data_IF_034252047712
#
_entry.id   IF_034252047712
#
_cell.length_a   1.000
_cell.length_b   1.000
_cell.length_c   1.000
_cell.angle_alpha   90.00
_cell.angle_beta   90.00
_cell.angle_gamma   90.00
#
_symmetry.space_group_name_H-M   'P 1'
#
loop_
_entity.id
_entity.type
_entity.pdbx_description
1 polymer ?
#
# COMPACT_ATOMS: atom_id res chain seq x y z
N UNK A 1 39.92 -56.67 -7.29
CA UNK A 1 39.08 -56.00 -6.12
C UNK A 1 37.78 -55.60 -6.03
N UNK A 2 36.61 -55.92 -6.04
CA UNK A 2 35.70 -56.74 -5.42
C UNK A 2 35.71 -56.79 -3.78
N UNK A 3 34.09 -56.23 -3.26
CA UNK A 3 33.70 -56.52 -2.12
C UNK A 3 32.70 -55.29 -1.97
N UNK A 4 31.84 -55.24 -2.17
CA UNK A 4 30.91 -55.51 -1.51
C UNK A 4 30.44 -55.32 0.24
N UNK A 5 29.18 -54.86 0.60
CA UNK A 5 28.21 -54.89 1.20
C UNK A 5 28.70 -54.30 2.73
N UNK A 6 28.54 -53.29 3.57
CA UNK A 6 26.75 -53.61 4.65
C UNK A 6 26.08 -52.78 4.99
N UNK A 7 24.96 -52.50 5.26
CA UNK A 7 24.14 -51.83 6.08
C UNK A 7 24.41 -51.91 7.42
N UNK A 8 24.49 -50.86 8.28
CA UNK A 8 23.56 -51.32 9.50
C UNK A 8 22.79 -50.06 9.92
N UNK A 9 21.56 -50.39 9.71
CA UNK A 9 20.56 -49.49 10.53
C UNK A 9 20.53 -49.88 12.35
N UNK A 10 20.47 -48.83 13.21
CA UNK A 10 20.39 -49.02 14.65
C UNK A 10 19.47 -48.04 14.89
N UNK A 11 18.35 -48.24 14.83
CA UNK A 11 17.16 -48.21 15.54
C UNK A 11 17.65 -47.97 17.01
N UNK A 12 17.37 -46.73 17.68
CA UNK A 12 16.34 -46.55 19.10
C UNK A 12 16.21 -45.38 19.14
N UNK A 13 14.96 -45.40 19.48
CA UNK A 13 13.49 -44.16 19.67
C UNK A 13 13.79 -44.07 21.09
N UNK A 14 13.48 -42.30 21.28
CA UNK A 14 12.66 -41.80 22.54
C UNK A 14 13.74 -41.45 23.08
N UNK A 15 13.34 -40.22 24.44
CA UNK A 15 12.96 -38.75 23.87
C UNK A 15 13.81 -38.06 24.83
N UNK A 16 14.95 -36.91 24.62
CA UNK A 16 15.19 -36.04 25.85
C UNK A 16 14.56 -34.59 24.94
N UNK A 17 13.44 -34.20 25.37
CA UNK A 17 13.01 -32.91 25.99
C UNK A 17 14.15 -31.74 25.64
N UNK A 18 15.04 -31.45 24.73
CA UNK A 18 15.82 -30.06 24.96
C UNK A 18 14.72 -29.10 24.28
N UNK A 19 14.29 -28.24 25.22
CA UNK A 19 13.97 -26.57 24.49
C UNK A 19 15.14 -25.96 24.13
N UNK A 20 15.23 -25.52 22.72
CA UNK A 20 16.27 -24.59 22.42
C UNK A 20 15.85 -23.11 23.34
N UNK A 21 16.24 -22.61 24.03
CA UNK A 21 16.25 -21.56 24.45
C UNK A 21 16.34 -20.60 23.62
N UNK A 22 15.51 -20.44 22.53
CA UNK A 22 15.81 -18.98 21.76
C UNK A 22 15.88 -17.52 22.80
N UNK A 23 17.14 -17.33 22.75
CA UNK A 23 17.90 -16.21 23.25
C UNK A 23 16.89 -15.20 22.44
N UNK A 24 16.09 -14.82 22.44
CA UNK A 24 15.70 -13.74 21.82
C UNK A 24 16.53 -12.49 22.52
N UNK A 25 17.55 -12.14 21.25
CA UNK A 25 18.06 -10.80 21.56
C UNK A 25 16.89 -9.54 20.93
N UNK A 26 16.19 -9.29 21.54
CA UNK A 26 15.14 -7.98 21.12
C UNK A 26 16.35 -7.30 21.62
N UNK A 27 16.92 -6.70 20.47
CA UNK A 27 17.48 -5.42 20.27
C UNK A 27 16.09 -4.36 20.22
N UNK A 28 15.69 -3.73 21.52
CA UNK A 28 14.86 -2.89 21.92
C UNK A 28 16.09 -1.79 21.68
N UNK A 29 15.93 -1.61 20.32
CA UNK A 29 16.44 0.00 19.84
C UNK A 29 15.87 1.08 20.22
N UNK A 30 16.17 1.69 21.56
CA UNK A 30 15.34 2.75 22.08
C UNK A 30 15.27 4.17 21.28
N UNK A 31 14.82 4.44 20.01
CA UNK A 31 14.42 5.64 19.41
C UNK A 31 14.71 6.66 20.64
N UNK A 32 15.84 7.43 20.67
CA UNK A 32 16.07 8.84 21.37
C UNK A 32 14.47 9.89 21.09
N UNK A 33 13.62 9.86 21.81
CA UNK A 33 12.58 11.27 21.19
C UNK A 33 13.96 12.30 21.14
N UNK A 34 13.64 12.52 19.83
CA UNK A 34 14.02 13.78 19.64
C UNK A 34 13.19 14.90 20.22
N UNK A 35 13.56 15.60 21.06
CA UNK A 35 12.66 16.78 22.24
C UNK A 35 12.62 17.87 21.57
N UNK A 36 11.73 18.32 21.01
CA UNK A 36 11.28 19.46 19.76
C UNK A 36 10.79 19.30 18.07
N UNK A 37 9.51 18.54 18.48
CA UNK A 37 8.52 19.08 17.68
C UNK A 37 8.61 20.58 17.99
N UNK A 38 8.93 21.01 17.27
CA UNK A 38 9.08 22.79 16.19
C UNK A 38 7.55 22.86 16.33
N UNK A 39 6.66 23.63 17.05
CA UNK A 39 5.02 23.68 17.00
C UNK A 39 5.11 23.62 15.43
N UNK A 40 3.90 23.23 15.13
CA UNK A 40 2.65 23.17 14.64
C UNK A 40 2.11 24.14 13.84
N UNK A 41 2.72 25.77 14.34
CA UNK A 41 2.68 26.85 14.32
C UNK A 41 1.79 26.86 12.44
N UNK A 42 0.33 27.24 12.77
CA UNK A 42 -0.39 27.87 12.26
C UNK A 42 0.38 28.98 11.05
N UNK A 43 0.78 28.36 10.13
CA UNK A 43 1.60 29.85 9.10
C UNK A 43 0.29 30.29 8.47
N UNK A 44 0.71 31.98 8.96
CA UNK A 44 -0.82 32.52 8.51
C UNK A 44 -0.29 32.73 7.06
N UNK A 45 -1.38 32.56 6.12
CA UNK A 45 -2.00 32.88 4.91
C UNK A 45 -0.48 33.46 4.20
N UNK A 46 -0.18 34.58 4.50
CA UNK A 46 0.44 35.47 4.20
C UNK A 46 2.15 35.22 3.99
N UNK A 47 2.36 34.70 5.62
CA UNK A 47 3.94 33.95 5.89
C UNK A 47 4.06 32.85 5.13
N UNK A 48 3.04 31.72 4.62
CA UNK A 48 3.11 30.66 3.31
C UNK A 48 3.74 31.14 2.48
N UNK A 49 2.86 32.23 1.74
CA UNK A 49 2.80 32.80 0.13
C UNK A 49 4.63 33.15 0.03
N UNK A 50 4.80 33.76 1.46
CA UNK A 50 6.32 34.40 1.40
C UNK A 50 7.30 33.72 0.68
N UNK A 51 6.77 32.09 1.54
CA UNK A 51 7.84 30.98 1.19
C UNK A 51 7.62 30.61 -0.49
N UNK A 52 6.54 30.76 -0.45
CA UNK A 52 6.08 30.43 -2.05
C UNK A 52 6.81 31.05 -2.67
N UNK A 53 6.85 32.88 -2.70
CA UNK A 53 6.88 33.23 -3.98
C UNK A 53 8.28 33.27 -4.60
N UNK A 54 9.13 32.87 -4.09
CA UNK A 54 10.33 32.81 -4.42
C UNK A 54 10.26 31.65 -5.32
N UNK A 55 9.32 30.32 -5.30
CA UNK A 55 8.80 29.40 -6.38
C UNK A 55 7.81 29.90 -7.79
N UNK A 56 7.22 31.02 -7.36
CA UNK A 56 5.99 31.38 -8.10
C UNK A 56 6.58 32.72 -9.34
N UNK A 57 7.71 33.02 -8.58
CA UNK A 57 8.66 34.07 -9.67
C UNK A 57 9.74 33.08 -10.54
N UNK A 58 10.00 31.66 -10.24
CA UNK A 58 10.79 31.02 -11.25
C UNK A 58 9.86 29.89 -12.60
N UNK A 59 8.18 30.57 -12.27
CA UNK A 59 7.45 29.83 -12.85
C UNK A 59 7.38 30.84 -14.59
N UNK A 60 8.01 29.58 -15.76
CA UNK A 60 7.75 30.46 -17.06
C UNK A 60 6.35 31.50 -17.35
N UNK A 61 5.17 31.00 -16.84
CA UNK A 61 4.50 32.15 -17.31
C UNK A 61 3.43 31.64 -15.45
N UNK A 62 3.07 33.08 -14.88
CA UNK A 62 2.69 33.39 -13.87
C UNK A 62 0.79 33.87 -14.26
N UNK A 63 0.46 33.25 -13.56
CA UNK A 63 -1.14 33.66 -13.42
C UNK A 63 -1.53 35.38 -13.63
N UNK A 64 -2.83 35.90 -13.56
CA UNK A 64 -2.86 36.86 -13.11
C UNK A 64 -3.12 37.10 -11.80
N UNK A 65 -4.21 36.54 -11.10
CA UNK A 65 -3.49 36.21 -9.79
C UNK A 65 -2.21 36.19 -8.80
N UNK A 66 -1.31 35.45 -9.84
CA UNK A 66 -0.28 35.65 -8.87
C UNK A 66 1.45 36.56 -9.08
N UNK A 67 0.78 37.44 -10.62
CA UNK A 67 1.21 38.81 -10.75
C UNK A 67 0.86 39.87 -10.17
N UNK A 68 -0.66 39.67 -8.93
CA UNK A 68 -1.14 40.65 -8.05
C UNK A 68 -1.15 40.75 -7.07
N UNK A 69 -0.20 39.25 -6.52
CA UNK A 69 0.41 38.74 -5.12
C UNK A 69 2.01 38.96 -5.66
N UNK A 70 2.83 39.33 -6.61
CA UNK A 70 3.81 39.70 -6.66
C UNK A 70 3.92 41.21 -5.98
N UNK A 71 3.12 41.80 -7.11
CA UNK A 71 2.74 43.22 -6.83
C UNK A 71 2.54 43.94 -5.32
N UNK A 72 1.55 43.14 -4.69
CA UNK A 72 1.12 43.55 -3.57
C UNK A 72 2.40 42.98 -2.38
N UNK A 73 2.96 41.92 -2.41
CA UNK A 73 4.10 41.68 -1.89
C UNK A 73 5.35 42.58 -2.15
N UNK A 74 6.13 43.18 -2.95
CA UNK A 74 7.02 43.91 -3.49
C UNK A 74 6.38 45.26 -2.63
N UNK A 75 5.63 45.50 -2.63
CA UNK A 75 5.21 47.26 -2.09
C UNK A 75 4.47 46.66 -0.66
N UNK A 76 5.30 45.96 0.21
CA UNK A 76 4.43 45.43 1.44
C UNK A 76 4.67 47.24 2.66
N UNK A 77 5.25 47.17 2.74
CA UNK A 77 5.75 48.62 3.47
C UNK A 77 4.78 49.60 3.02
N UNK A 78 3.99 49.45 2.19
CA UNK A 78 2.96 50.82 1.55
C UNK A 78 1.74 50.19 1.59
N UNK A 79 1.09 48.91 1.82
CA UNK A 79 -0.34 48.79 1.35
C UNK A 79 -0.97 49.46 2.17
N UNK A 80 -2.19 49.89 1.80
CA UNK A 80 -3.56 50.14 2.68
C UNK A 80 -3.74 49.19 3.35
N UNK A 81 -5.05 49.61 4.05
CA UNK A 81 -5.70 48.20 4.96
C UNK A 81 -6.73 47.85 3.85
N UNK A 82 -7.05 47.75 2.93
CA UNK A 82 -7.57 47.58 1.90
C UNK A 82 -6.62 46.32 1.06
N UNK A 83 -5.66 46.80 0.67
CA UNK A 83 -4.66 45.99 -0.67
C UNK A 83 -4.22 44.90 0.75
N UNK A 84 -4.00 44.82 1.68
CA UNK A 84 -3.70 43.63 3.26
C UNK A 84 -4.70 42.71 3.14
N UNK A 85 -5.95 43.34 3.07
CA UNK A 85 -6.80 42.44 3.25
C UNK A 85 -7.26 41.96 1.99
N UNK A 86 -7.15 42.71 1.05
CA UNK A 86 -6.81 42.15 -0.60
C UNK A 86 -5.94 40.88 -0.65
N UNK A 87 -4.69 41.18 -0.20
CA UNK A 87 -3.56 40.22 -0.50
C UNK A 87 -3.67 38.55 0.47
N UNK A 88 -4.42 38.83 1.60
CA UNK A 88 -4.77 37.93 2.27
C UNK A 88 -5.84 37.02 1.63
N UNK A 89 -6.93 37.62 0.70
CA UNK A 89 -8.13 37.16 0.34
C UNK A 89 -7.09 35.97 -0.83
N UNK A 90 -6.16 36.75 -1.80
CA UNK A 90 -5.45 36.51 -2.46
C UNK A 90 -4.64 35.13 -2.18
N UNK A 91 -3.96 35.37 -1.29
CA UNK A 91 -3.43 34.07 -0.19
C UNK A 91 -4.20 32.90 0.21
N UNK A 92 -5.25 33.06 0.61
CA UNK A 92 -6.08 31.86 0.88
C UNK A 92 -6.49 31.46 -0.59
N UNK A 93 -7.10 32.10 -1.57
CA UNK A 93 -7.25 31.66 -2.76
C UNK A 93 -6.24 30.42 -3.69
N UNK A 94 -4.91 30.75 -3.53
CA UNK A 94 -3.41 30.59 -4.02
C UNK A 94 -3.45 29.42 -3.27
N UNK A 95 -3.62 29.24 -2.16
CA UNK A 95 -3.37 27.84 -0.85
C UNK A 95 -4.35 27.14 -0.94
N UNK A 96 -5.78 27.08 -1.51
CA UNK A 96 -6.59 26.45 -1.53
C UNK A 96 -6.75 25.93 -2.75
N UNK A 97 -6.04 26.67 -4.01
CA UNK A 97 -6.04 26.03 -5.54
C UNK A 97 -5.43 24.97 -5.57
N UNK A 98 -3.66 25.22 -4.50
CA UNK A 98 -2.93 24.68 -4.75
C UNK A 98 -3.71 22.78 -3.65
N UNK A 99 -3.86 23.03 -2.50
CA UNK A 99 -4.04 22.41 -1.68
C UNK A 99 -5.16 21.08 -2.61
N UNK A 100 -6.35 21.69 -3.07
CA UNK A 100 -6.91 21.17 -4.17
C UNK A 100 -6.41 20.38 -5.62
N UNK A 101 -5.40 21.03 -5.78
CA UNK A 101 -4.85 19.90 -6.82
C UNK A 101 -3.84 19.16 -5.89
N UNK A 102 -3.27 19.27 -5.16
CA UNK A 102 -2.43 18.23 -4.67
C UNK A 102 -3.68 17.02 -4.17
N UNK A 103 -4.32 17.27 -3.78
CA UNK A 103 -5.15 16.42 -3.13
C UNK A 103 -5.92 15.48 -3.42
N UNK A 104 -6.08 16.24 -5.03
CA UNK A 104 -6.73 15.31 -6.07
C UNK A 104 -5.31 14.71 -6.82
N UNK A 105 -3.97 14.97 -7.03
CA UNK A 105 -3.30 14.25 -7.31
C UNK A 105 -3.30 12.89 -6.11
N UNK A 106 -3.09 13.26 -4.94
CA UNK A 106 -3.05 12.12 -3.96
C UNK A 106 -4.13 11.24 -4.39
N UNK A 107 -5.16 11.66 -4.46
CA UNK A 107 -6.37 10.63 -4.47
C UNK A 107 -6.66 9.92 -5.65
N UNK A 108 -6.02 10.41 -6.88
CA UNK A 108 -5.81 9.91 -7.95
C UNK A 108 -4.70 8.62 -7.74
N UNK A 109 -3.22 8.76 -7.13
CA UNK A 109 -2.68 8.10 -6.57
C UNK A 109 -3.45 6.85 -5.93
N UNK A 110 -3.88 7.10 -4.49
CA UNK A 110 -4.17 6.38 -3.94
C UNK A 110 -5.59 5.30 -4.65
N UNK A 111 -6.74 5.88 -5.71
CA UNK A 111 -7.20 4.92 -6.00
C UNK A 111 -6.30 4.34 -7.23
N UNK A 112 -4.95 4.45 -7.71
CA UNK A 112 -4.53 3.79 -8.61
C UNK A 112 -4.23 2.58 -7.60
N UNK A 113 -3.06 2.82 -6.30
CA UNK A 113 -2.44 1.79 -5.62
C UNK A 113 -3.94 0.86 -4.62
N UNK A 114 -5.06 1.25 -4.47
CA UNK A 114 -6.33 0.30 -3.69
C UNK A 114 -6.41 -0.22 -4.97
N UNK A 115 -6.97 0.33 -6.48
CA UNK A 115 -6.70 -1.04 -7.33
C UNK A 115 -5.55 -2.01 -8.03
N UNK A 116 -4.67 -1.48 -7.34
CA UNK A 116 -3.38 -2.95 -7.44
C UNK A 116 -3.65 -3.31 -6.43
N UNK A 117 -3.47 -2.78 -5.28
CA UNK A 117 -4.61 -4.13 -3.91
C UNK A 117 -5.44 -5.17 -4.44
N UNK A 118 -6.58 -3.96 -4.64
CA UNK A 118 -7.42 -5.24 -4.95
C UNK A 118 -7.46 -6.21 -6.25
N UNK A 119 -6.82 -6.07 -7.04
CA UNK A 119 -6.22 -7.10 -7.92
C UNK A 119 -5.20 -8.26 -7.56
N UNK A 120 -4.25 -7.40 -6.30
CA UNK A 120 -3.47 -8.85 -5.82
C UNK A 120 -4.19 -9.53 -4.92
N UNK A 121 -5.06 -9.06 -4.40
CA UNK A 121 -5.96 -10.06 -3.48
C UNK A 121 -6.80 -11.12 -4.24
N UNK A 122 -7.69 -10.20 -5.10
CA UNK A 122 -8.73 -11.21 -5.95
C UNK A 122 -7.39 -12.54 -6.49
N UNK A 123 -6.38 -12.04 -6.96
CA UNK A 123 -5.51 -13.34 -7.97
C UNK A 123 -4.68 -14.22 -6.67
N UNK A 124 -4.69 -13.84 -5.52
CA UNK A 124 -4.17 -14.36 -3.96
C UNK A 124 -5.07 -15.54 -4.10
N UNK A 125 -6.85 -15.01 -4.23
CA UNK A 125 -7.73 -16.09 -3.78
C UNK A 125 -7.91 -16.87 -5.11
N UNK A 126 -7.64 -16.36 -6.21
CA UNK A 126 -7.91 -17.38 -7.33
C UNK A 126 -6.99 -18.43 -7.35
N UNK A 127 -5.39 -17.80 -7.09
CA UNK A 127 -4.39 -19.13 -6.94
C UNK A 127 -4.72 -20.33 -5.60
N UNK A 128 -5.44 -19.51 -4.52
CA UNK A 128 -5.51 -20.17 -3.47
C UNK A 128 -6.95 -21.31 -3.91
N UNK A 129 -8.03 -20.91 -4.44
CA UNK A 129 -9.13 -21.78 -4.93
C UNK A 129 -8.71 -23.21 -5.74
N UNK A 130 -7.40 -22.47 -6.90
CA UNK A 130 -6.60 -23.55 -7.90
C UNK A 130 -5.86 -24.69 -7.33
N UNK A 131 -5.09 -23.81 -5.89
CA UNK A 131 -5.05 -24.81 -5.11
C UNK A 131 -5.24 -26.15 -4.58
N UNK A 132 -6.75 -25.81 -4.23
CA UNK A 132 -7.74 -26.82 -4.13
C UNK A 132 -7.76 -28.01 -5.43
N UNK A 133 -7.80 -26.90 -6.51
CA UNK A 133 -7.35 -28.47 -7.77
C UNK A 133 -6.38 -29.42 -7.48
N UNK A 134 -4.83 -28.72 -7.31
CA UNK A 134 -3.73 -29.03 -7.21
C UNK A 134 -4.34 -30.18 -6.15
N UNK A 135 -4.33 -29.66 -4.75
CA UNK A 135 -5.06 -30.90 -3.67
C UNK A 135 -5.74 -31.86 -3.49
N UNK A 136 -6.94 -31.61 -4.28
CA UNK A 136 -7.75 -33.03 -5.18
C UNK A 136 -7.13 -33.49 -6.37
N UNK A 137 -5.85 -33.64 -6.87
CA UNK A 137 -5.10 -34.14 -7.57
C UNK A 137 -5.60 -34.31 -9.27
N UNK A 138 -6.26 -33.02 -9.19
CA UNK A 138 -6.74 -32.63 -10.57
C UNK A 138 -5.91 -32.43 -11.71
N UNK A 139 -4.95 -31.90 -10.78
CA UNK A 139 -3.88 -30.73 -11.72
C UNK A 139 -2.32 -31.40 -11.34
N UNK A 140 -1.70 -31.91 -11.81
CA UNK A 140 -0.37 -32.29 -11.94
C UNK A 140 0.56 -31.14 -11.53
N UNK A 141 1.37 -31.43 -9.99
CA UNK A 141 2.07 -30.52 -9.18
C UNK A 141 3.47 -29.95 -10.31
N UNK A 142 3.87 -30.73 -10.78
CA UNK A 142 5.15 -30.43 -11.81
C UNK A 142 4.77 -30.30 -13.00
N UNK A 143 3.76 -29.86 -14.01
CA UNK A 143 3.34 -29.66 -14.97
C UNK A 143 2.73 -28.46 -14.76
N UNK A 144 1.62 -28.65 -13.89
CA UNK A 144 0.10 -27.42 -13.97
C UNK A 144 -0.60 -27.80 -14.54
N UNK A 145 -0.78 -29.23 -15.80
CA UNK A 145 -1.69 -29.64 -16.65
C UNK A 145 -3.01 -30.05 -16.13
N UNK A 146 -3.58 -30.29 -16.66
CA UNK A 146 -4.96 -30.91 -16.02
C UNK A 146 -4.35 -32.45 -16.18
N UNK A 147 -4.97 -33.09 -15.25
CA UNK A 147 -4.58 -34.68 -14.90
C UNK A 147 -5.59 -35.56 -15.98
N UNK A 148 -6.79 -34.87 -16.18
CA UNK A 148 -7.80 -35.47 -17.06
C UNK A 148 -8.75 -34.51 -17.96
N UNK A 149 -8.99 -34.96 -19.12
CA UNK A 149 -10.04 -33.74 -20.11
C UNK A 149 -10.60 -32.89 -19.28
N UNK A 150 -10.28 -31.75 -19.59
CA UNK A 150 -11.20 -30.29 -19.07
C UNK A 150 -12.56 -30.59 -18.75
N UNK A 151 -13.14 -31.32 -20.25
CA UNK A 151 -14.77 -31.09 -19.58
C UNK A 151 -15.07 -32.11 -18.79
N UNK A 152 -14.36 -33.01 -18.53
CA UNK A 152 -14.51 -34.49 -17.69
C UNK A 152 -14.55 -33.98 -16.45
N UNK A 153 -13.48 -32.48 -15.97
CA UNK A 153 -13.29 -32.19 -14.71
C UNK A 153 -14.12 -30.93 -14.56
N UNK A 154 -14.71 -30.47 -15.44
CA UNK A 154 -15.84 -29.32 -15.23
C UNK A 154 -17.77 -30.08 -14.95
N UNK A 155 -17.49 -30.84 -15.42
CA UNK A 155 -18.65 -31.72 -15.39
C UNK A 155 -19.10 -31.68 -14.19
N UNK A 156 -17.96 -32.95 -13.48
CA UNK A 156 -17.82 -33.36 -12.05
C UNK A 156 -17.86 -32.37 -11.24
N UNK A 157 -17.36 -31.03 -11.12
CA UNK A 157 -17.03 -29.75 -10.53
C UNK A 157 -18.65 -29.12 -10.84
N UNK A 158 -19.41 -29.17 -11.82
CA UNK A 158 -21.19 -28.86 -11.77
C UNK A 158 -21.81 -29.52 -10.71
N UNK A 159 -21.75 -30.79 -11.08
CA UNK A 159 -22.55 -31.98 -10.12
C UNK A 159 -22.02 -31.63 -8.44
N UNK A 160 -20.82 -31.88 -8.55
CA UNK A 160 -20.65 -31.28 -6.57
C UNK A 160 -21.23 -30.04 -6.05
N UNK A 161 -21.05 -28.71 -7.15
CA UNK A 161 -21.56 -27.55 -7.01
C UNK A 161 -22.88 -27.83 -6.77
N UNK A 162 -24.06 -28.52 -7.77
CA UNK A 162 -25.11 -28.98 -7.43
C UNK A 162 -25.69 -29.86 -6.13
N UNK A 163 -24.78 -30.60 -5.33
CA UNK A 163 -24.47 -31.38 -4.14
C UNK A 163 -24.49 -30.38 -3.17
N UNK A 164 -23.39 -29.40 -3.43
CA UNK A 164 -23.02 -28.59 -2.25
C UNK A 164 -24.65 -27.78 -1.96
N UNK A 165 -25.35 -27.22 -3.09
CA UNK A 165 -26.10 -26.28 -2.96
C UNK A 165 -27.49 -26.83 -2.58
N UNK A 166 -27.82 -28.09 -2.39
CA UNK A 166 -28.53 -28.82 -2.54
C UNK A 166 -28.94 -29.73 -0.74
N UNK A 167 -27.66 -30.04 -0.43
CA UNK A 167 -27.09 -30.86 0.80
C UNK A 167 -27.77 -29.89 2.14
N UNK A 168 -28.08 -29.99 3.23
CA UNK A 168 -28.57 -29.31 4.34
C UNK A 168 -27.09 -29.06 5.02
N UNK A 169 -26.57 -27.89 4.92
CA UNK A 169 -25.61 -26.96 5.54
C UNK A 169 -25.25 -27.92 6.69
N UNK A 170 -23.80 -28.77 6.95
CA UNK A 170 -23.73 -29.69 7.93
C UNK A 170 -23.31 -28.56 9.27
N UNK A 171 -22.75 -27.08 8.84
CA UNK A 171 -22.50 -25.89 9.76
C UNK A 171 -23.64 -24.85 9.46
N UNK A 172 -24.60 -24.83 9.09
CA UNK A 172 -25.86 -23.93 9.76
C UNK A 172 -26.62 -23.87 10.93
#
# INVERSE_FOLDING_TARGET
>A
MRFLLILRISTEDTPCTRRPQAIYCTTTTHRKKTPGSITNMRISNIEWLKKRIGFIRKLGEQTARQRQIIDLIDNEAGLTEQERKLLHVLATAEKNDLQAQESERKQAVQKRIEGKKQRRERNHRLFLAAGLLIEAGLVDTKTGELCYKKDRILQALKELKYDLETSPNPDA
#
